data_IF_879010603143
#
_entry.id   IF_879010603143
#
_cell.length_a   1.000
_cell.length_b   1.000
_cell.length_c   1.000
_cell.angle_alpha   90.00
_cell.angle_beta   90.00
_cell.angle_gamma   90.00
#
_symmetry.space_group_name_H-M   'P 1'
#
loop_
_entity.id
_entity.type
_entity.pdbx_description
1 polymer ?
#
# COMPACT_ATOMS: atom_id res chain seq x y z
N UNK A 1 -12.00 31.70 -8.66
CA UNK A 1 -10.93 31.30 -7.17
C UNK A 1 -9.75 31.87 -7.81
N UNK A 2 -9.33 32.87 -6.94
CA UNK A 2 -7.88 33.11 -7.45
C UNK A 2 -7.13 32.79 -5.98
N UNK A 3 -5.81 32.09 -6.37
CA UNK A 3 -4.92 31.40 -5.39
C UNK A 3 -4.19 31.82 -5.15
N UNK A 4 -3.37 33.22 -5.11
CA UNK A 4 -2.33 33.81 -5.09
C UNK A 4 -2.89 35.37 -3.77
N UNK A 5 -4.03 35.96 -4.35
CA UNK A 5 -4.48 36.73 -3.76
C UNK A 5 -5.97 36.60 -3.27
N UNK A 6 -6.64 38.03 -3.26
CA UNK A 6 -7.93 38.05 -3.04
C UNK A 6 -8.48 38.72 -4.02
N UNK A 7 -7.48 39.99 -4.70
CA UNK A 7 -8.05 40.61 -5.85
C UNK A 7 -6.63 40.66 -6.84
N UNK A 8 -7.37 40.50 -7.72
CA UNK A 8 -6.55 40.89 -9.14
C UNK A 8 -7.11 42.14 -9.81
N UNK A 9 -5.75 42.91 -10.07
CA UNK A 9 -6.27 44.27 -10.86
C UNK A 9 -5.64 44.32 -12.23
N UNK A 10 -6.69 45.35 -13.05
CA UNK A 10 -6.37 45.42 -14.71
C UNK A 10 -4.80 44.99 -14.86
N UNK A 11 -4.76 43.95 -15.64
CA UNK A 11 -3.60 43.54 -16.13
C UNK A 11 -2.96 42.21 -15.30
N UNK A 12 -3.23 42.40 -14.09
CA UNK A 12 -2.21 41.24 -13.00
C UNK A 12 -2.63 40.02 -13.79
N UNK A 13 -1.25 39.16 -13.86
CA UNK A 13 -1.09 37.92 -13.78
C UNK A 13 -1.41 36.87 -13.02
N UNK A 14 -2.26 36.03 -12.51
CA UNK A 14 -2.50 35.76 -11.19
C UNK A 14 -3.23 33.80 -11.35
N UNK A 15 -2.36 33.27 -10.47
CA UNK A 15 -2.96 31.88 -10.45
C UNK A 15 -4.68 32.05 -9.91
N UNK A 16 -5.33 31.01 -10.48
CA UNK A 16 -7.00 30.86 -10.80
C UNK A 16 -7.43 29.38 -10.77
N UNK A 17 -8.54 28.63 -9.86
CA UNK A 17 -9.18 27.85 -10.12
C UNK A 17 -10.25 28.25 -10.80
N UNK A 18 -10.38 27.62 -12.19
CA UNK A 18 -12.02 27.86 -12.68
C UNK A 18 -12.91 26.88 -12.36
N UNK A 19 -14.22 26.64 -11.59
CA UNK A 19 -14.60 25.83 -11.61
C UNK A 19 -15.58 25.90 -12.68
N UNK A 20 -16.45 25.27 -13.29
CA UNK A 20 -17.20 24.68 -14.85
C UNK A 20 -18.70 24.50 -13.99
N UNK A 21 -19.71 24.21 -14.53
CA UNK A 21 -20.85 24.15 -14.53
C UNK A 21 -20.92 23.14 -14.96
N UNK A 22 -20.56 23.31 -16.40
CA UNK A 22 -20.27 21.28 -17.47
C UNK A 22 -19.20 21.43 -17.21
N UNK A 23 -18.88 20.07 -17.11
CA UNK A 23 -17.47 19.06 -18.23
C UNK A 23 -17.39 19.57 -19.64
N UNK A 24 -16.14 20.16 -19.54
CA UNK A 24 -15.47 20.75 -20.66
C UNK A 24 -13.66 19.52 -21.14
N UNK A 25 -13.56 19.08 -21.92
CA UNK A 25 -12.57 18.57 -22.35
C UNK A 25 -11.62 19.70 -22.98
N UNK A 26 -10.90 19.27 -21.96
CA UNK A 26 -9.59 20.51 -21.55
C UNK A 26 -8.51 19.81 -21.63
N UNK A 27 -7.34 20.39 -22.11
CA UNK A 27 -5.98 19.88 -22.51
C UNK A 27 -4.74 21.60 -21.79
N UNK A 28 -4.03 21.13 -21.32
CA UNK A 28 -2.30 21.89 -20.88
C UNK A 28 -2.37 22.62 -22.65
N UNK A 29 -2.46 24.08 -22.14
CA UNK A 29 -2.33 25.31 -22.67
C UNK A 29 -3.42 25.99 -23.13
N UNK A 30 -4.93 25.06 -23.46
CA UNK A 30 -5.93 25.75 -23.85
C UNK A 30 -5.82 27.08 -23.22
N UNK A 31 -6.60 27.86 -23.72
CA UNK A 31 -7.22 29.20 -23.67
C UNK A 31 -8.26 29.52 -23.58
N UNK A 32 -8.57 30.34 -22.18
CA UNK A 32 -10.37 30.27 -21.89
C UNK A 32 -10.09 31.91 -21.87
N UNK A 33 -11.86 32.24 -22.57
CA UNK A 33 -12.08 33.81 -22.54
C UNK A 33 -13.29 33.71 -20.99
N UNK A 34 -12.69 34.51 -20.26
CA UNK A 34 -13.92 34.59 -18.82
C UNK A 34 -14.73 36.00 -19.01
N UNK A 35 -15.78 35.83 -18.61
CA UNK A 35 -17.24 36.94 -18.74
C UNK A 35 -17.90 37.17 -17.47
N UNK A 36 -18.29 38.00 -17.27
CA UNK A 36 -18.91 38.41 -16.43
C UNK A 36 -20.29 37.43 -16.33
N UNK A 37 -20.99 37.17 -15.60
CA UNK A 37 -22.14 36.14 -15.21
C UNK A 37 -23.56 36.84 -16.40
N UNK A 38 -23.45 37.78 -16.63
CA UNK A 38 -24.35 38.46 -17.68
C UNK A 38 -23.74 38.33 -19.35
N UNK A 39 -22.21 37.68 -19.23
CA UNK A 39 -21.74 37.64 -20.39
C UNK A 39 -21.07 39.12 -21.29
N UNK A 40 -21.76 40.24 -20.32
CA UNK A 40 -21.54 41.37 -21.20
C UNK A 40 -20.53 42.04 -20.96
N UNK A 41 -19.66 41.59 -19.99
CA UNK A 41 -17.91 42.10 -19.86
C UNK A 41 -17.49 40.81 -20.09
N UNK A 42 -16.11 41.53 -20.70
CA UNK A 42 -14.70 40.73 -20.48
C UNK A 42 -14.05 40.72 -19.35
N UNK A 43 -13.81 39.61 -18.53
CA UNK A 43 -12.76 39.67 -17.58
C UNK A 43 -11.47 39.37 -17.79
N UNK A 44 -11.51 38.57 -18.79
CA UNK A 44 -10.15 38.61 -19.00
C UNK A 44 -10.19 37.11 -19.73
N UNK A 45 -8.74 37.05 -20.18
CA UNK A 45 -8.00 35.38 -20.50
C UNK A 45 -7.63 34.48 -19.79
N UNK A 46 -7.50 33.40 -19.85
CA UNK A 46 -6.79 32.00 -19.38
C UNK A 46 -6.08 31.18 -19.95
N UNK A 47 -5.03 30.30 -18.95
CA UNK A 47 -4.57 29.33 -20.05
C UNK A 47 -4.50 28.38 -18.78
N UNK A 48 -5.03 27.04 -19.32
CA UNK A 48 -4.90 25.81 -18.62
C UNK A 48 -3.65 25.54 -17.95
N UNK A 49 -3.40 25.26 -17.16
CA UNK A 49 -2.02 24.33 -16.45
C UNK A 49 -2.18 23.19 -15.78
N UNK A 50 -3.53 22.99 -15.99
CA UNK A 50 -3.65 21.55 -14.62
C UNK A 50 -5.26 21.21 -14.95
N UNK A 51 -5.60 20.13 -15.62
CA UNK A 51 -7.07 20.18 -15.62
C UNK A 51 -7.93 19.49 -14.25
N UNK A 52 -7.15 18.76 -13.07
CA UNK A 52 -7.27 18.24 -11.93
C UNK A 52 -7.06 19.22 -11.04
N UNK A 53 -7.46 19.81 -9.94
CA UNK A 53 -7.75 20.40 -9.42
C UNK A 53 -7.46 19.47 -7.59
N UNK A 54 -6.55 19.93 -6.97
CA UNK A 54 -6.90 18.96 -5.72
C UNK A 54 -8.00 19.64 -4.90
N UNK A 55 -8.52 18.95 -4.06
CA UNK A 55 -9.94 19.31 -3.13
C UNK A 55 -9.29 20.04 -2.00
N UNK A 56 -8.65 19.93 -1.29
CA UNK A 56 -7.88 20.69 -0.26
C UNK A 56 -6.47 21.48 -0.83
N UNK A 57 -5.87 22.12 0.06
CA UNK A 57 -4.43 22.62 -0.03
C UNK A 57 -4.37 23.44 -1.29
N UNK A 58 -4.89 24.00 -1.92
CA UNK A 58 -4.93 24.62 -3.09
C UNK A 58 -4.26 25.79 -3.07
N UNK A 59 -3.76 26.49 -1.89
CA UNK A 59 -2.90 27.49 -1.57
C UNK A 59 -1.96 27.49 -0.99
N UNK A 60 -1.10 26.31 -0.88
CA UNK A 60 -0.13 26.28 -0.11
C UNK A 60 0.97 26.85 -1.19
N UNK A 61 1.89 27.39 -0.13
CA UNK A 61 2.99 27.39 -1.19
C UNK A 61 3.57 26.74 -2.15
N UNK A 62 4.12 25.42 -1.52
CA UNK A 62 4.27 24.05 -2.49
C UNK A 62 3.29 24.30 -3.37
N UNK A 63 1.86 24.28 -3.46
CA UNK A 63 0.85 24.04 -4.80
C UNK A 63 1.33 25.06 -5.76
N UNK A 64 1.13 26.43 -5.07
CA UNK A 64 1.64 27.47 -5.84
C UNK A 64 2.71 27.77 -6.81
N UNK A 65 4.07 27.24 -5.86
CA UNK A 65 5.54 26.71 -6.81
C UNK A 65 5.06 26.01 -7.87
N UNK A 66 4.31 24.46 -7.47
CA UNK A 66 4.10 23.55 -8.47
C UNK A 66 3.49 24.19 -9.76
N UNK A 67 2.20 24.93 -9.99
CA UNK A 67 1.85 25.73 -11.08
C UNK A 67 2.73 26.72 -11.61
N UNK A 68 3.38 27.22 -10.92
CA UNK A 68 4.00 28.06 -11.20
C UNK A 68 4.99 27.60 -12.25
N UNK A 69 6.13 26.44 -11.95
CA UNK A 69 6.71 25.54 -12.62
C UNK A 69 6.36 24.96 -14.02
N UNK A 70 4.71 24.60 -13.73
CA UNK A 70 4.22 23.85 -14.88
C UNK A 70 3.96 25.28 -16.33
N UNK A 71 3.46 26.54 -15.43
CA UNK A 71 3.90 27.61 -16.44
C UNK A 71 4.89 27.80 -17.37
N UNK A 72 6.05 27.42 -16.16
CA UNK A 72 7.28 27.93 -16.82
C UNK A 72 7.94 26.76 -17.92
N UNK A 73 7.55 25.66 -17.88
CA UNK A 73 8.13 24.36 -18.77
C UNK A 73 7.38 24.69 -19.83
N UNK A 74 8.50 24.69 -20.60
CA UNK A 74 8.63 24.75 -22.06
C UNK A 74 7.70 23.22 -23.21
N UNK A 75 8.30 22.23 -22.42
CA UNK A 75 7.91 20.94 -23.00
C UNK A 75 6.89 19.99 -22.67
N UNK A 76 6.32 19.47 -23.37
CA UNK A 76 5.39 18.11 -22.60
C UNK A 76 6.63 17.24 -21.43
N UNK A 77 7.61 16.98 -21.74
CA UNK A 77 8.59 15.97 -20.89
C UNK A 77 8.91 16.68 -19.42
N UNK A 78 9.44 18.17 -19.61
CA UNK A 78 9.50 18.89 -18.51
C UNK A 78 8.04 18.95 -17.50
N UNK A 79 6.84 18.86 -18.08
CA UNK A 79 5.62 18.91 -16.90
C UNK A 79 5.47 17.96 -16.39
N UNK A 80 5.22 16.45 -17.08
CA UNK A 80 5.38 15.39 -17.10
C UNK A 80 6.23 14.74 -15.83
N UNK A 81 7.58 15.35 -15.96
CA UNK A 81 8.52 15.08 -15.09
C UNK A 81 7.84 15.86 -12.82
N UNK A 82 7.54 17.04 -13.82
CA UNK A 82 7.16 18.24 -12.42
C UNK A 82 5.90 17.50 -12.08
N UNK A 83 4.85 16.56 -12.86
CA UNK A 83 3.02 15.88 -11.99
C UNK A 83 3.69 14.68 -11.47
N UNK A 84 5.01 14.28 -12.12
CA UNK A 84 5.04 12.81 -11.76
C UNK A 84 6.34 13.14 -10.02
N UNK A 85 6.72 13.96 -10.12
CA UNK A 85 7.18 14.29 -8.79
C UNK A 85 6.48 13.86 -7.36
N UNK A 86 5.20 14.80 -8.21
CA UNK A 86 3.99 14.28 -7.13
C UNK A 86 3.38 13.27 -6.51
N UNK A 87 2.84 12.62 -7.46
CA UNK A 87 2.05 11.78 -7.24
C UNK A 87 2.26 10.12 -8.66
N UNK A 88 1.53 9.50 -8.67
CA UNK A 88 1.43 8.47 -9.83
C UNK A 88 0.69 9.05 -10.42
N UNK A 89 0.85 8.91 -11.84
CA UNK A 89 -0.83 9.34 -12.60
C UNK A 89 -0.64 8.24 -13.56
N UNK A 90 -2.23 8.32 -13.92
CA UNK A 90 -2.40 7.25 -15.38
C UNK A 90 -1.75 7.66 -16.84
N UNK A 91 -1.28 6.79 -17.19
CA UNK A 91 -0.44 7.02 -19.05
C UNK A 91 -1.73 7.83 -19.85
N UNK A 92 -2.93 7.83 -19.27
CA UNK A 92 -4.13 7.91 -19.74
C UNK A 92 -4.37 9.12 -19.40
N UNK A 93 -4.44 9.82 -18.67
CA UNK A 93 -4.61 11.14 -18.31
C UNK A 93 -3.28 11.83 -18.44
N UNK A 94 -2.28 11.51 -18.71
CA UNK A 94 -0.95 12.35 -19.26
C UNK A 94 -1.10 12.24 -20.41
N UNK A 95 -1.55 11.42 -21.50
CA UNK A 95 -1.72 11.60 -23.04
C UNK A 95 -2.79 12.51 -23.00
N UNK A 96 -3.82 12.92 -22.57
CA UNK A 96 -4.91 13.48 -22.41
C UNK A 96 -4.45 14.84 -22.21
N UNK A 97 -3.60 15.13 -20.75
CA UNK A 97 -2.95 16.64 -20.47
C UNK A 97 -2.62 17.02 -21.23
N UNK A 98 -1.58 16.34 -22.31
CA UNK A 98 -0.32 16.81 -22.68
C UNK A 98 -0.68 16.87 -24.39
N UNK A 99 -1.70 16.00 -24.80
CA UNK A 99 -2.21 15.82 -25.46
C UNK A 99 -1.01 14.91 -26.71
N UNK A 100 -0.45 14.16 -26.09
CA UNK A 100 0.65 12.84 -26.61
C UNK A 100 -0.31 11.64 -27.38
N UNK A 101 0.59 11.01 -28.09
CA UNK A 101 0.52 9.84 -28.34
C UNK A 101 1.26 8.68 -27.62
N UNK A 102 1.18 8.00 -27.78
CA UNK A 102 1.64 6.39 -26.72
C UNK A 102 3.01 6.56 -27.05
N UNK A 103 3.60 6.47 -28.18
CA UNK A 103 5.10 7.03 -28.17
C UNK A 103 5.84 8.35 -27.84
N UNK A 104 5.19 9.29 -28.29
CA UNK A 104 5.69 10.04 -27.39
C UNK A 104 5.75 10.32 -25.87
N UNK A 105 4.69 9.43 -25.26
CA UNK A 105 4.85 9.48 -23.69
C UNK A 105 5.95 8.23 -23.46
N UNK A 106 5.89 7.54 -24.00
CA UNK A 106 7.17 6.87 -23.82
C UNK A 106 8.23 7.37 -23.82
N UNK A 107 8.80 8.52 -24.89
CA UNK A 107 10.08 9.13 -25.15
C UNK A 107 10.33 10.32 -23.93
N UNK A 108 9.07 10.44 -23.66
CA UNK A 108 9.05 11.67 -22.53
C UNK A 108 9.49 11.03 -20.97
N UNK A 109 9.07 10.15 -20.35
CA UNK A 109 9.06 8.76 -19.62
C UNK A 109 10.63 8.89 -19.58
N UNK A 110 11.40 8.01 -20.64
CA UNK A 110 12.44 7.62 -21.30
C UNK A 110 13.64 8.70 -21.21
N UNK A 111 13.35 9.90 -21.27
CA UNK A 111 14.07 11.13 -21.29
C UNK A 111 13.99 11.57 -19.74
N UNK A 112 13.12 11.55 -18.69
CA UNK A 112 12.72 11.87 -17.36
C UNK A 112 13.19 10.63 -16.56
N UNK A 113 13.84 9.36 -16.96
CA UNK A 113 14.05 7.97 -16.29
C UNK A 113 12.94 7.79 -15.38
N UNK A 114 11.93 8.28 -15.97
CA UNK A 114 10.38 7.90 -14.67
C UNK A 114 9.96 6.71 -15.72
N UNK A 115 9.28 6.08 -14.62
CA UNK A 115 8.49 4.07 -14.67
C UNK A 115 7.18 4.33 -15.33
N UNK A 116 7.05 3.33 -16.17
CA UNK A 116 5.58 2.80 -15.89
C UNK A 116 5.23 1.18 -15.97
N UNK A 117 4.34 1.45 -14.98
CA UNK A 117 3.59 -0.23 -14.62
C UNK A 117 1.94 0.21 -15.35
N UNK A 118 1.88 -0.52 -16.00
CA UNK A 118 0.76 -0.95 -16.70
C UNK A 118 0.02 0.17 -17.32
N UNK A 119 -0.79 1.35 -16.56
CA UNK A 119 -1.07 2.25 -16.40
C UNK A 119 -1.26 3.53 -15.86
N UNK A 120 -0.08 3.65 -14.72
CA UNK A 120 0.06 3.99 -14.01
C UNK A 120 1.61 4.49 -14.54
N UNK A 121 2.03 5.72 -14.15
CA UNK A 121 3.66 6.81 -14.47
C UNK A 121 3.66 7.19 -13.58
N UNK A 122 4.81 6.72 -12.48
CA UNK A 122 5.60 7.59 -11.52
C UNK A 122 6.91 7.46 -11.84
N UNK A 123 7.58 8.62 -10.60
CA UNK A 123 9.22 8.61 -10.67
C UNK A 123 9.55 7.39 -9.84
N UNK A 124 10.93 7.39 -9.60
CA UNK A 124 11.74 6.80 -8.82
C UNK A 124 11.97 7.27 -7.11
N UNK A 125 11.54 8.50 -7.05
CA UNK A 125 11.26 8.75 -5.47
C UNK A 125 10.02 8.93 -5.10
N UNK A 126 8.96 8.59 -5.80
CA UNK A 126 7.70 8.52 -5.62
C UNK A 126 7.61 6.90 -4.71
N UNK A 127 8.28 5.71 -5.92
CA UNK A 127 8.49 4.59 -5.64
C UNK A 127 9.45 4.44 -4.27
N UNK A 128 10.55 4.84 -4.29
CA UNK A 128 11.30 5.04 -2.87
C UNK A 128 10.70 5.42 -1.30
N UNK A 129 9.70 6.39 -1.85
CA UNK A 129 8.73 6.64 -0.88
C UNK A 129 7.38 5.92 -0.11
N UNK A 130 6.82 5.24 -1.20
CA UNK A 130 5.90 4.09 -0.75
C UNK A 130 6.64 3.16 -0.49
N UNK A 131 7.92 2.54 -1.12
CA UNK A 131 8.27 1.51 -0.42
C UNK A 131 8.09 1.60 1.13
N UNK A 132 9.01 2.90 1.36
CA UNK A 132 9.32 3.02 2.86
C UNK A 132 8.33 3.54 3.82
N UNK A 133 7.38 3.98 3.29
CA UNK A 133 5.77 4.09 3.77
C UNK A 133 5.31 2.71 4.24
N UNK A 134 5.68 1.93 3.66
CA UNK A 134 5.28 0.36 3.59
C UNK A 134 6.10 -0.37 4.46
N UNK A 135 7.67 -0.02 4.89
CA UNK A 135 8.54 -0.53 5.78
C UNK A 135 8.24 -0.05 7.25
N UNK A 136 7.82 1.40 7.29
CA UNK A 136 7.34 1.86 8.21
C UNK A 136 6.49 1.28 9.46
N UNK A 137 5.49 1.33 7.95
CA UNK A 137 3.99 0.48 8.80
C UNK A 137 4.24 -0.56 9.36
N UNK A 138 4.79 -1.61 8.66
CA UNK A 138 5.06 -3.11 8.62
C UNK A 138 5.47 -3.36 10.27
N UNK A 139 7.44 -2.52 10.94
CA UNK A 139 7.73 -1.89 11.66
C UNK A 139 6.76 -1.31 12.62
N UNK A 140 6.19 -0.53 12.73
CA UNK A 140 5.20 0.09 13.62
C UNK A 140 4.16 -1.18 14.04
N UNK A 141 3.99 -1.83 13.20
CA UNK A 141 2.70 -3.12 13.58
C UNK A 141 3.54 -3.95 14.11
N UNK A 142 4.58 -4.03 13.99
CA UNK A 142 5.76 -5.56 14.52
C UNK A 142 5.66 -5.45 16.23
N UNK A 143 6.29 -3.92 16.30
CA UNK A 143 6.91 -3.41 17.36
C UNK A 143 5.26 -3.09 18.47
N UNK A 144 3.92 -3.02 18.03
CA UNK A 144 2.63 -2.83 18.68
C UNK A 144 2.07 -4.45 18.91
N UNK A 145 2.57 -5.40 17.84
CA UNK A 145 1.93 -6.86 17.98
C UNK A 145 3.00 -7.77 17.48
N UNK A 146 4.36 -8.13 18.54
CA UNK A 146 5.27 -8.79 18.47
C UNK A 146 4.77 -10.59 18.48
N UNK A 147 3.20 -10.63 18.78
CA UNK A 147 2.99 -12.29 18.99
C UNK A 147 2.51 -12.71 17.51
N UNK A 148 2.21 -11.49 16.82
CA UNK A 148 1.62 -11.57 15.04
C UNK A 148 2.84 -11.34 13.84
N UNK A 149 2.31 -13.10 13.30
CA UNK A 149 2.72 -13.17 11.70
C UNK A 149 3.26 -11.44 11.38
N UNK A 150 2.43 -10.99 11.23
CA UNK A 150 2.70 -9.36 10.03
C UNK A 150 0.81 -9.46 9.70
N UNK A 151 1.05 -8.41 8.52
CA UNK A 151 -0.11 -8.21 7.71
C UNK A 151 -0.65 -8.98 6.26
N UNK A 152 -1.79 -9.11 6.04
CA UNK A 152 -1.80 -9.08 4.63
C UNK A 152 -1.66 -8.27 4.19
N UNK A 153 -2.01 -8.21 2.84
CA UNK A 153 -0.92 -7.38 1.42
C UNK A 153 -2.54 -6.34 1.53
N UNK A 154 -3.64 -6.47 1.79
CA UNK A 154 -5.10 -5.66 1.78
C UNK A 154 -4.26 -5.03 2.77
N UNK A 155 -4.53 -5.50 4.36
CA UNK A 155 -4.54 -4.62 5.53
C UNK A 155 -2.94 -3.52 5.76
N UNK A 156 -1.83 -3.99 4.92
CA UNK A 156 -0.64 -3.63 4.70
C UNK A 156 -0.86 -2.11 3.67
N UNK A 157 -1.52 -2.61 2.63
CA UNK A 157 -1.85 -1.18 1.74
C UNK A 157 -2.96 -0.44 2.48
N UNK A 158 -4.01 -0.48 3.32
CA UNK A 158 -4.60 0.19 3.93
C UNK A 158 -4.01 1.08 4.81
N UNK A 159 -3.12 0.65 5.48
CA UNK A 159 -2.20 1.19 6.73
C UNK A 159 -1.22 1.90 6.36
N UNK A 160 -0.51 1.54 5.01
CA UNK A 160 0.83 2.44 4.35
C UNK A 160 0.27 3.20 3.61
N UNK A 161 -0.72 3.16 2.53
CA UNK A 161 -0.54 3.65 1.70
C UNK A 161 -1.86 4.19 0.88
N UNK A 162 -3.04 4.20 1.76
CA UNK A 162 -4.59 4.28 1.69
C UNK A 162 -4.75 5.09 0.65
N UNK A 163 -5.53 5.61 -0.35
CA UNK A 163 -5.31 6.58 -1.56
C UNK A 163 -4.26 6.41 -2.48
N UNK A 164 -3.63 5.58 -2.52
CA UNK A 164 -2.89 5.42 -3.78
C UNK A 164 -3.83 4.23 -5.10
N UNK A 165 -2.90 4.01 -5.83
CA UNK A 165 -3.57 2.73 -6.77
C UNK A 165 -2.84 1.63 -6.05
N UNK A 166 -4.20 0.79 -5.98
CA UNK A 166 -4.01 -0.46 -5.17
C UNK A 166 -2.82 -1.36 -6.07
N UNK A 167 -3.44 -1.55 -7.14
CA UNK A 167 -2.10 -2.43 -8.39
C UNK A 167 -0.84 -2.25 -8.27
N UNK A 168 -0.93 -0.63 -8.37
CA UNK A 168 0.77 -0.21 -8.30
C UNK A 168 1.19 -0.58 -6.94
N UNK A 169 0.90 -0.28 -5.43
CA UNK A 169 1.20 -0.57 -4.44
C UNK A 169 1.58 -2.18 -4.39
N UNK A 170 0.45 -2.99 -4.98
CA UNK A 170 0.90 -4.17 -5.01
C UNK A 170 1.64 -4.89 -5.72
N UNK A 171 2.08 -4.30 -6.74
CA UNK A 171 3.42 -4.49 -7.59
C UNK A 171 4.43 -3.90 -6.90
N UNK A 172 4.92 -2.90 -5.86
CA UNK A 172 5.96 -2.81 -5.00
C UNK A 172 5.87 -3.56 -4.17
N UNK A 173 5.20 -4.20 -3.22
CA UNK A 173 5.14 -4.87 -2.18
C UNK A 173 5.62 -6.52 -3.27
N UNK A 174 5.08 -6.73 -4.37
CA UNK A 174 5.90 -7.77 -5.20
C UNK A 174 7.25 -7.98 -5.37
N UNK A 175 7.90 -6.73 -5.72
CA UNK A 175 9.45 -6.23 -5.74
C UNK A 175 9.90 -5.98 -4.84
N UNK A 176 9.18 -5.61 -3.39
CA UNK A 176 10.05 -5.93 -1.95
C UNK A 176 10.28 -7.43 -1.37
N UNK A 177 9.25 -8.24 -1.93
CA UNK A 177 9.86 -9.45 -1.69
C UNK A 177 10.75 -10.20 -2.18
N UNK A 178 10.46 -10.02 -3.81
CA UNK A 178 11.69 -10.03 -4.64
C UNK A 178 13.25 -9.92 -4.62
N UNK A 179 13.20 -8.46 -4.00
CA UNK A 179 14.72 -8.29 -3.42
C UNK A 179 14.68 -8.49 -2.11
N UNK A 180 14.19 -9.14 -1.53
CA UNK A 180 14.31 -9.73 0.33
C UNK A 180 14.17 -8.56 1.30
N UNK A 181 13.44 -7.56 0.88
CA UNK A 181 12.95 -6.14 1.96
C UNK A 181 11.45 -6.63 2.41
N UNK A 182 10.93 -7.33 2.11
CA UNK A 182 9.46 -8.33 2.93
C UNK A 182 9.99 -9.69 2.95
N UNK A 183 8.95 -10.46 3.70
CA UNK A 183 9.05 -12.07 3.51
C UNK A 183 7.26 -12.01 3.67
N UNK A 184 6.95 -13.50 3.31
CA UNK A 184 5.91 -13.46 3.08
C UNK A 184 5.36 -15.42 4.08
N UNK A 185 4.87 -15.36 5.08
CA UNK A 185 5.30 -16.63 5.71
C UNK A 185 3.54 -16.89 5.90
N UNK A 186 2.94 -17.87 5.24
CA UNK A 186 1.30 -18.28 5.09
C UNK A 186 0.31 -17.42 4.89
N UNK A 187 0.74 -16.44 3.87
CA UNK A 187 -0.05 -15.26 3.57
C UNK A 187 0.30 -14.10 4.49
N UNK A 188 1.10 -13.77 5.12
CA UNK A 188 1.54 -12.90 6.12
C UNK A 188 2.79 -12.11 5.77
N UNK A 189 2.42 -10.44 5.51
CA UNK A 189 3.97 -9.86 4.65
C UNK A 189 4.61 -9.49 6.41
N UNK A 190 5.80 -9.77 6.44
CA UNK A 190 6.74 -9.49 7.94
C UNK A 190 7.93 -8.64 7.44
N UNK A 191 8.82 -7.94 8.13
CA UNK A 191 10.13 -7.75 8.01
C UNK A 191 10.87 -8.89 7.91
N UNK A 192 11.84 -9.21 7.21
CA UNK A 192 13.22 -9.77 7.32
C UNK A 192 13.37 -10.38 9.18
N UNK A 193 13.76 -9.50 9.29
CA UNK A 193 13.85 -9.25 10.95
C UNK A 193 13.00 -9.59 12.45
N UNK A 194 11.64 -9.75 11.40
CA UNK A 194 10.64 -9.98 12.53
C UNK A 194 10.54 -11.87 12.33
N UNK A 195 10.96 -11.61 13.87
CA UNK A 195 10.71 -13.25 14.23
C UNK A 195 10.00 -13.53 15.28
N UNK A 196 8.15 -14.19 15.43
CA UNK A 196 7.52 -14.41 16.53
C UNK A 196 8.24 -15.78 17.20
N UNK A 197 8.72 -15.41 18.58
CA UNK A 197 9.46 -16.59 19.71
C UNK A 197 8.56 -16.40 20.73
N UNK A 198 8.42 -17.67 21.50
CA UNK A 198 7.98 -17.91 22.51
C UNK A 198 9.48 -16.90 23.71
N UNK A 199 7.91 -16.56 24.75
CA UNK A 199 9.25 -15.62 25.54
C UNK A 199 9.90 -16.70 26.63
N UNK A 200 10.59 -16.52 27.58
CA UNK A 200 11.07 -17.61 28.26
C UNK A 200 10.59 -18.14 29.44
N UNK A 201 9.08 -17.55 29.97
CA UNK A 201 7.82 -18.11 30.03
C UNK A 201 7.17 -18.83 29.86
N UNK A 202 7.08 -18.67 28.29
CA UNK A 202 5.95 -19.25 27.22
C UNK A 202 7.07 -20.46 26.44
N UNK A 203 8.20 -20.64 26.69
CA UNK A 203 9.20 -21.69 26.43
C UNK A 203 9.20 -22.54 27.64
N UNK A 204 8.82 -22.44 28.51
CA UNK A 204 8.55 -23.22 30.07
C UNK A 204 7.02 -23.85 29.36
N UNK A 205 6.22 -23.12 29.47
CA UNK A 205 4.94 -23.81 29.46
C UNK A 205 4.93 -24.48 28.06
N UNK A 206 5.51 -24.21 27.05
CA UNK A 206 5.56 -24.83 25.72
C UNK A 206 6.23 -26.84 25.93
N UNK A 207 7.06 -26.69 26.41
CA UNK A 207 7.74 -28.05 27.00
C UNK A 207 6.53 -28.91 27.99
N UNK A 208 6.02 -28.27 29.10
CA UNK A 208 4.78 -28.83 29.39
C UNK A 208 3.72 -28.82 28.20
N UNK A 209 3.11 -28.67 27.71
CA UNK A 209 2.07 -28.72 26.57
C UNK A 209 2.76 -29.61 25.65
N UNK A 210 3.67 -29.61 25.40
CA UNK A 210 4.86 -30.62 24.79
C UNK A 210 4.40 -32.26 25.36
N UNK A 211 4.41 -31.97 26.60
CA UNK A 211 4.41 -33.75 27.53
C UNK A 211 2.87 -34.38 27.46
N UNK A 212 2.00 -33.01 27.48
CA UNK A 212 0.53 -33.65 27.46
C UNK A 212 0.34 -33.96 26.08
N UNK A 213 0.82 -33.51 25.08
CA UNK A 213 0.56 -34.28 23.58
C UNK A 213 1.43 -35.23 23.11
N UNK A 214 2.59 -35.82 24.10
CA UNK A 214 3.04 -37.35 24.09
C UNK A 214 2.38 -38.09 24.62
N UNK A 215 1.26 -37.47 26.25
CA UNK A 215 0.70 -38.56 26.38
C UNK A 215 -0.70 -38.76 26.26
N UNK A 216 -0.91 -38.00 25.14
CA UNK A 216 -2.33 -38.01 24.20
C UNK A 216 -2.08 -39.52 22.62
N UNK A 217 -0.34 -39.33 22.88
CA UNK A 217 -0.14 -40.29 21.98
C UNK A 217 -0.95 -40.19 20.64
N UNK A 218 -0.77 -38.61 20.01
CA UNK A 218 -1.05 -38.27 18.21
C UNK A 218 -2.13 -37.93 18.26
N UNK A 219 -2.98 -37.92 19.45
CA UNK A 219 -4.35 -37.16 19.48
C UNK A 219 -4.45 -35.98 19.21
N UNK A 220 -5.80 -35.26 18.61
CA UNK A 220 -5.73 -33.51 19.00
C UNK A 220 -6.53 -33.40 20.22
N UNK A 221 -5.68 -32.34 21.35
CA UNK A 221 -6.35 -31.88 22.45
C UNK A 221 -6.90 -30.55 22.15
N UNK A 222 -8.19 -30.40 23.37
CA UNK A 222 -9.02 -29.15 22.90
C UNK A 222 -7.88 -28.34 24.07
N UNK A 223 -8.23 -26.64 23.75
CA UNK A 223 -7.54 -25.60 24.28
C UNK A 223 -7.97 -26.02 26.15
N UNK A 224 -9.53 -26.24 26.26
CA UNK A 224 -10.20 -26.24 27.60
C UNK A 224 -9.39 -27.36 28.11
N UNK A 225 -9.18 -28.72 27.49
CA UNK A 225 -8.44 -29.60 28.74
C UNK A 225 -7.01 -29.49 28.50
N UNK A 226 -6.01 -28.73 27.97
CA UNK A 226 -4.74 -28.23 28.15
C UNK A 226 -5.03 -27.65 29.40
N UNK A 227 -6.25 -26.48 29.31
CA UNK A 227 -5.64 -25.70 30.63
C UNK A 227 -6.03 -25.97 31.81
N UNK A 228 -6.81 -27.31 31.92
CA UNK A 228 -7.22 -27.94 32.91
C UNK A 228 -5.71 -28.87 33.26
N UNK A 229 -5.44 -29.37 32.40
CA UNK A 229 -4.41 -30.58 33.02
C UNK A 229 -2.78 -29.60 33.56
N UNK A 230 -3.16 -28.84 32.53
CA UNK A 230 -1.62 -27.57 33.40
C UNK A 230 -1.87 -26.70 34.48
N UNK A 231 -3.51 -26.37 35.19
CA UNK A 231 -3.71 -25.53 35.77
C UNK A 231 -4.00 -24.04 35.38
N UNK A 232 -3.86 -23.94 34.00
CA UNK A 232 -3.93 -22.28 33.09
C UNK A 232 -5.23 -21.95 33.20
N UNK A 233 -5.58 -20.49 33.02
CA UNK A 233 -6.51 -19.89 32.52
C UNK A 233 -6.94 -19.95 30.94
N UNK A 234 -7.99 -20.59 31.05
CA UNK A 234 -7.96 -21.14 29.53
C UNK A 234 -7.89 -19.86 28.69
N UNK A 235 -8.37 -18.66 28.96
CA UNK A 235 -8.28 -17.61 27.82
C UNK A 235 -6.52 -17.60 27.48
N UNK A 236 -5.66 -17.40 28.28
CA UNK A 236 -3.88 -17.31 28.66
C UNK A 236 -3.67 -18.73 27.52
N UNK A 237 -4.19 -19.96 27.96
CA UNK A 237 -4.18 -20.75 27.03
C UNK A 237 -4.33 -21.05 25.53
N UNK A 238 -5.81 -20.34 25.34
CA UNK A 238 -6.34 -20.73 24.20
C UNK A 238 -4.98 -19.35 23.34
N UNK A 239 -5.22 -18.37 23.44
CA UNK A 239 -3.53 -17.48 23.24
C UNK A 239 -2.70 -18.10 22.63
N UNK A 240 -1.97 -18.84 23.68
CA UNK A 240 -0.50 -19.88 23.60
C UNK A 240 -0.75 -20.95 22.72
N UNK A 241 -1.52 -21.41 22.36
CA UNK A 241 -2.29 -22.66 21.55
C UNK A 241 -2.17 -21.88 20.13
N UNK A 242 -2.97 -20.97 19.94
CA UNK A 242 -2.96 -20.52 18.71
C UNK A 242 -1.56 -19.72 18.08
N UNK A 243 -0.95 -19.30 19.36
CA UNK A 243 0.77 -18.43 19.13
C UNK A 243 1.40 -19.97 18.61
N UNK A 244 1.39 -20.72 19.33
CA UNK A 244 2.19 -22.15 18.93
C UNK A 244 1.98 -22.75 17.54
N UNK A 245 0.29 -22.52 17.25
CA UNK A 245 -0.27 -22.72 15.56
C UNK A 245 1.05 -21.89 14.87
N UNK A 246 0.33 -20.03 14.84
CA UNK A 246 1.32 -19.32 13.88
C UNK A 246 2.82 -19.82 14.16
N UNK A 247 3.57 -20.51 15.29
CA UNK A 247 4.72 -20.67 14.66
C UNK A 247 5.46 -21.80 14.05
N UNK A 248 3.93 -22.61 13.73
CA UNK A 248 4.07 -24.29 13.19
C UNK A 248 4.21 -25.45 13.97
N UNK A 249 4.26 -24.74 15.25
CA UNK A 249 4.39 -26.16 16.02
C UNK A 249 3.01 -27.03 16.27
N UNK A 250 1.94 -26.25 16.56
CA UNK A 250 0.55 -26.43 16.51
C UNK A 250 -0.40 -26.79 15.26
N UNK A 251 -1.42 -27.28 15.17
CA UNK A 251 -2.14 -27.40 13.40
C UNK A 251 -3.30 -27.52 14.28
N UNK A 252 -4.65 -26.37 14.34
CA UNK A 252 -5.92 -26.35 14.14
C UNK A 252 -6.71 -27.13 13.22
N UNK A 253 -7.28 -28.02 14.20
CA UNK A 253 -8.56 -28.92 12.70
C UNK A 253 -9.85 -28.70 12.88
N UNK A 254 -10.35 -27.92 14.19
CA UNK A 254 -11.16 -27.14 14.47
C UNK A 254 -10.96 -26.12 15.55
N UNK A 255 -12.54 -24.72 15.63
CA UNK A 255 -12.09 -23.88 16.75
C UNK A 255 -11.35 -24.77 17.93
N UNK A 256 -10.72 -23.97 18.81
CA UNK A 256 -9.69 -24.56 20.11
C UNK A 256 -9.25 -25.72 20.06
N UNK A 257 -9.26 -26.82 18.93
CA UNK A 257 -8.66 -28.38 18.85
C UNK A 257 -7.48 -28.45 18.10
N UNK A 258 -6.26 -28.96 18.37
CA UNK A 258 -4.85 -28.49 18.32
C UNK A 258 -4.96 -29.73 17.76
N UNK A 259 -3.64 -30.16 17.00
CA UNK A 259 -2.94 -31.95 16.76
C UNK A 259 -1.50 -30.98 16.84
N UNK A 260 -0.54 -31.67 17.63
CA UNK A 260 0.61 -31.98 17.58
C UNK A 260 1.02 -31.70 15.94
N UNK A 261 2.09 -30.72 15.14
CA UNK A 261 2.13 -30.63 13.49
C UNK A 261 2.91 -31.38 13.27
N UNK A 262 3.68 -32.43 13.95
CA UNK A 262 4.53 -33.05 13.95
C UNK A 262 4.14 -34.74 13.79
N UNK A 263 3.05 -35.17 14.31
CA UNK A 263 1.69 -36.01 14.33
C UNK A 263 1.07 -36.48 13.11
N UNK A 264 0.73 -35.14 12.80
CA UNK A 264 0.05 -35.10 11.24
C UNK A 264 0.99 -35.72 10.12
N UNK A 265 1.67 -34.74 9.98
CA UNK A 265 3.40 -35.19 9.00
C UNK A 265 3.57 -36.84 8.85
N UNK A 266 3.49 -37.23 10.60
CA UNK A 266 3.39 -38.80 10.88
C UNK A 266 2.60 -39.81 9.80
N UNK A 267 1.27 -39.26 10.22
CA UNK A 267 0.20 -39.65 9.61
C UNK A 267 0.20 -39.88 8.34
N UNK A 268 0.21 -38.55 7.41
CA UNK A 268 0.90 -38.68 6.40
C UNK A 268 1.21 -39.77 5.54
N UNK A 269 2.52 -39.79 6.28
CA UNK A 269 3.87 -40.59 5.78
C UNK A 269 3.22 -42.13 5.82
N UNK A 270 2.38 -42.19 7.07
CA UNK A 270 1.80 -43.74 7.40
C UNK A 270 0.73 -43.82 6.41
N UNK A 271 -0.14 -42.91 6.13
CA UNK A 271 -1.05 -43.03 4.80
C UNK A 271 -0.36 -43.31 3.04
N UNK A 272 0.60 -42.61 3.25
CA UNK A 272 1.04 -42.81 1.89
C UNK A 272 1.81 -44.21 1.68
N UNK A 273 2.36 -44.64 2.48
CA UNK A 273 3.15 -46.22 2.98
C UNK A 273 2.29 -47.11 3.06
N UNK A 274 0.67 -47.35 3.38
CA UNK A 274 -0.68 -47.87 3.29
C UNK A 274 -0.82 -47.45 2.06
N UNK A 275 -1.30 -46.85 1.30
CA UNK A 275 -1.47 -46.50 -0.24
C UNK A 275 -0.57 -46.94 -1.37
N UNK A 276 0.60 -47.34 -1.12
CA UNK A 276 1.19 -47.93 -1.92
C UNK A 276 1.71 -47.00 -2.89
N UNK A 277 3.38 -47.10 -2.97
CA UNK A 277 3.59 -46.00 -4.18
C UNK A 277 2.90 -46.14 -5.53
N UNK A 278 1.59 -45.72 -6.06
CA UNK A 278 1.84 -45.26 -7.39
C UNK A 278 2.41 -43.93 -7.87
#
# INVERSE_FOLDING_TARGET
TLLESKNAMKNDRTLAEVILEQPLFLAFGDKLILRSGDAKVLIGGAKVLEIHSPKRYKRTEARLAFLTNLNQAKTATQRIGLTLQKDAVSAQALMWSEQLTENQLAEALAENDDIRFQNWCFNRDYQREKTQQILTALATYHEQHNDQLGLSKARLYRIATLNQPENLIYHFIEEMLDEGQLQQTRGWLHLPSHKIQFSAEEQTLWKAVLAEFEKAHGQAIWVRDMATALAQDESAMRNFMYKAGKLGYLTPIVKDRFFLTESIYAYARLIKEMAGEE
#
